data_IF_277893163011
#
_entry.id   IF_277893163011
#
_cell.length_a   1.000
_cell.length_b   1.000
_cell.length_c   1.000
_cell.angle_alpha   90.00
_cell.angle_beta   90.00
_cell.angle_gamma   90.00
#
_symmetry.space_group_name_H-M   'P 1'
#
loop_
_entity.id
_entity.type
_entity.pdbx_description
1 polymer ?
#
# COMPACT_ATOMS: atom_id res chain seq x y z
N UNK A 1 -7.50 -6.32 25.93
CA UNK A 1 -6.24 -5.05 25.89
C UNK A 1 -6.12 -4.62 26.88
N UNK A 2 -4.79 -4.57 27.77
CA UNK A 2 -5.00 -3.87 29.12
C UNK A 2 -4.68 -2.39 28.50
N UNK A 3 -5.64 -1.60 28.99
CA UNK A 3 -5.14 0.34 29.13
C UNK A 3 -3.91 0.85 29.18
N UNK A 4 -2.66 -0.26 29.47
CA UNK A 4 -1.74 0.24 30.11
C UNK A 4 -0.64 -0.07 28.92
N UNK A 5 -1.18 -0.50 27.82
CA UNK A 5 -0.28 -0.52 26.69
C UNK A 5 -0.40 0.50 25.09
N UNK A 6 -1.84 1.09 25.75
CA UNK A 6 -1.89 2.16 24.42
C UNK A 6 -0.86 3.32 24.61
N UNK A 7 -0.23 3.99 23.32
CA UNK A 7 0.54 5.16 23.60
C UNK A 7 -0.36 6.86 22.81
N UNK A 8 -0.94 6.86 23.89
CA UNK A 8 -1.86 7.86 23.57
C UNK A 8 -1.88 9.46 22.90
N UNK A 9 -0.34 9.60 22.72
CA UNK A 9 0.30 10.52 21.95
C UNK A 9 -0.34 10.02 20.58
N UNK A 10 0.20 8.94 20.10
CA UNK A 10 0.12 8.14 18.89
C UNK A 10 -1.36 7.93 18.29
N UNK A 11 -1.87 7.74 19.22
CA UNK A 11 -3.77 7.73 19.33
C UNK A 11 -4.90 8.75 19.42
N UNK A 12 -3.84 10.08 19.76
CA UNK A 12 -4.41 11.48 19.74
C UNK A 12 -4.24 12.13 18.59
N UNK A 13 -3.10 12.28 17.72
CA UNK A 13 -2.05 12.85 17.16
C UNK A 13 -2.86 11.78 15.95
N UNK A 14 -2.91 10.87 15.52
CA UNK A 14 -3.63 10.30 14.38
C UNK A 14 -4.84 9.96 14.11
N UNK A 15 -5.62 9.60 15.29
CA UNK A 15 -7.11 9.78 15.66
C UNK A 15 -7.61 11.42 15.52
N UNK A 16 -7.23 12.23 15.65
CA UNK A 16 -7.66 13.27 15.92
C UNK A 16 -7.15 14.12 14.23
N UNK A 17 -6.11 14.00 13.29
CA UNK A 17 -5.91 13.98 12.28
C UNK A 17 -7.23 13.80 11.25
N UNK A 18 -7.23 12.64 11.42
CA UNK A 18 -8.69 11.51 10.63
C UNK A 18 -9.88 12.16 11.13
N UNK A 19 -10.10 12.84 12.30
CA UNK A 19 -11.27 13.48 12.43
C UNK A 19 -11.28 14.82 12.01
N UNK A 20 -9.69 15.53 11.80
CA UNK A 20 -9.98 16.87 11.13
C UNK A 20 -10.33 16.76 9.94
N UNK A 21 -9.84 15.56 9.30
CA UNK A 21 -10.22 15.44 7.44
C UNK A 21 -11.42 15.06 7.25
N UNK A 22 -12.30 14.14 8.27
CA UNK A 22 -13.51 14.38 8.12
C UNK A 22 -14.68 15.06 8.30
N UNK A 23 -14.23 16.03 9.29
CA UNK A 23 -15.02 17.19 9.60
C UNK A 23 -14.39 18.07 8.62
N UNK A 24 -13.07 18.15 8.07
CA UNK A 24 -13.27 19.33 7.01
C UNK A 24 -13.90 18.63 5.60
N UNK A 25 -13.90 17.12 5.65
CA UNK A 25 -14.49 17.54 4.27
C UNK A 25 -16.25 17.13 3.79
N UNK A 26 -16.64 16.86 5.55
CA UNK A 26 -18.11 16.90 5.94
C UNK A 26 -18.35 18.43 5.38
N UNK A 27 -17.65 19.88 5.72
CA UNK A 27 -17.73 21.16 5.84
C UNK A 27 -17.40 21.66 4.06
N UNK A 28 -16.69 21.17 3.37
CA UNK A 28 -16.38 21.55 2.34
C UNK A 28 -15.63 20.39 1.35
N UNK A 29 -16.69 19.04 0.83
CA UNK A 29 -15.65 17.78 -0.23
C UNK A 29 -14.83 18.41 -1.37
N UNK A 30 -14.98 19.85 -1.65
CA UNK A 30 -14.72 20.18 -3.27
C UNK A 30 -13.15 21.03 -2.19
N UNK A 31 -13.40 21.85 -1.57
CA UNK A 31 -11.95 22.62 -0.87
C UNK A 31 -10.83 21.43 -0.38
N UNK A 32 -11.44 20.40 -0.07
CA UNK A 32 -10.57 18.56 0.56
C UNK A 32 -10.48 18.24 -0.93
N UNK A 33 -10.92 18.15 -1.37
CA UNK A 33 -10.68 17.27 -2.95
C UNK A 33 -9.51 18.23 -3.85
N UNK A 34 -9.39 19.20 -4.05
CA UNK A 34 -9.03 20.51 -4.72
C UNK A 34 -7.31 20.23 -4.03
N UNK A 35 -7.52 20.03 -2.75
CA UNK A 35 -6.33 20.31 -1.63
C UNK A 35 -5.42 18.64 -1.81
N UNK A 36 -6.17 17.70 -1.66
CA UNK A 36 -5.84 16.67 -2.36
C UNK A 36 -4.83 16.34 -3.39
N UNK A 37 -5.72 16.95 -4.73
CA UNK A 37 -5.36 16.84 -6.13
C UNK A 37 -4.43 17.55 -6.20
N UNK A 38 -3.99 18.89 -5.67
CA UNK A 38 -2.79 20.02 -5.38
C UNK A 38 -1.50 18.76 -4.69
N UNK A 39 -1.80 18.32 -3.44
CA UNK A 39 -0.54 17.63 -3.29
C UNK A 39 -0.13 16.89 -3.41
N UNK A 40 -1.24 15.59 -4.50
CA UNK A 40 -0.60 14.47 -5.20
C UNK A 40 0.02 14.98 -6.59
N UNK A 41 -0.59 16.06 -7.57
CA UNK A 41 0.01 16.51 -8.44
C UNK A 41 1.83 17.12 -8.26
N UNK A 42 1.73 17.77 -6.53
CA UNK A 42 3.20 18.37 -6.08
C UNK A 42 4.41 17.39 -5.97
N UNK A 43 3.49 16.07 -4.56
CA UNK A 43 4.30 14.67 -4.57
C UNK A 43 4.37 14.12 -5.91
N UNK A 44 4.00 13.81 -7.22
CA UNK A 44 4.36 12.65 -8.21
C UNK A 44 5.37 13.65 -8.64
N UNK A 45 5.28 14.84 -8.98
CA UNK A 45 6.43 15.53 -9.60
C UNK A 45 7.76 15.90 -9.49
N UNK A 46 8.06 15.88 -7.58
CA UNK A 46 9.20 16.21 -6.72
C UNK A 46 9.37 14.33 -6.35
N UNK A 47 8.53 13.45 -5.83
CA UNK A 47 9.18 12.55 -5.50
C UNK A 47 8.52 11.07 -6.18
N UNK A 48 8.07 11.53 -7.59
CA UNK A 48 7.57 10.33 -8.65
C UNK A 48 9.38 9.64 -9.03
N UNK A 49 10.01 10.17 -9.43
CA UNK A 49 11.33 9.34 -9.93
C UNK A 49 12.35 8.59 -9.00
N UNK A 50 11.93 9.33 -7.35
CA UNK A 50 12.58 8.67 -6.20
C UNK A 50 11.97 7.75 -6.07
N UNK A 51 10.32 7.40 -6.20
CA UNK A 51 9.47 5.92 -6.19
C UNK A 51 10.27 4.75 -7.20
N UNK A 52 10.17 5.36 -8.52
CA UNK A 52 10.63 4.72 -9.77
C UNK A 52 11.74 3.69 -9.18
N UNK A 53 13.11 4.45 -8.75
CA UNK A 53 14.11 4.01 -8.50
C UNK A 53 14.59 3.21 -7.25
N UNK A 54 13.63 3.75 -6.42
CA UNK A 54 13.22 2.91 -5.02
C UNK A 54 12.67 1.38 -5.19
N UNK A 55 11.75 1.54 -5.75
CA UNK A 55 11.14 0.13 -6.50
C UNK A 55 12.13 -0.88 -7.57
N UNK A 56 12.61 -0.17 -7.97
CA UNK A 56 13.73 -1.08 -8.69
C UNK A 56 14.92 -1.48 -7.63
N UNK A 57 15.22 -0.93 -6.81
CA UNK A 57 16.58 -1.04 -6.30
C UNK A 57 16.17 -2.07 -5.27
N UNK A 58 14.92 -1.82 -4.61
CA UNK A 58 14.17 -2.85 -3.43
C UNK A 58 13.28 -4.02 -3.83
N UNK A 59 13.21 -3.96 -5.49
CA UNK A 59 13.14 -5.41 -6.36
C UNK A 59 15.13 -6.03 -6.43
N UNK A 60 15.91 -5.46 -6.73
CA UNK A 60 17.07 -5.83 -7.13
C UNK A 60 17.42 -6.65 -5.68
N UNK A 61 17.55 -5.63 -4.75
CA UNK A 61 18.01 -6.05 -3.10
C UNK A 61 17.45 -7.37 -2.79
N UNK A 62 16.18 -7.50 -3.12
CA UNK A 62 15.37 -8.78 -2.84
C UNK A 62 15.78 -10.08 -3.66
N UNK A 63 15.77 -9.63 -4.80
CA UNK A 63 16.42 -10.97 -5.73
C UNK A 63 17.99 -11.42 -5.25
N UNK A 64 18.43 -10.03 -4.85
CA UNK A 64 19.90 -10.56 -4.92
C UNK A 64 19.86 -11.39 -3.40
N UNK A 65 19.32 -10.75 -2.46
CA UNK A 65 19.18 -11.76 -1.20
C UNK A 65 18.74 -13.31 -1.34
N UNK A 66 17.45 -13.33 -2.33
CA UNK A 66 17.04 -14.78 -2.98
C UNK A 66 18.04 -15.79 -3.43
N UNK A 67 19.14 -15.54 -3.75
CA UNK A 67 20.00 -16.38 -4.44
C UNK A 67 21.09 -16.44 -3.61
N UNK A 68 21.54 -15.79 -2.72
CA UNK A 68 22.35 -15.49 -1.69
C UNK A 68 22.26 -16.19 0.05
N UNK A 69 23.01 -16.70 0.54
CA UNK A 69 23.10 -17.40 1.40
C UNK A 69 22.11 -16.39 2.93
N UNK A 70 21.72 -15.08 2.56
CA UNK A 70 20.57 -14.78 3.30
C UNK A 70 19.18 -15.27 3.14
N UNK A 71 19.03 -16.09 1.67
CA UNK A 71 17.74 -16.31 1.35
C UNK A 71 17.34 -17.71 2.16
N UNK A 72 18.82 -18.52 2.99
CA UNK A 72 18.30 -19.48 3.37
C UNK A 72 18.14 -19.36 5.09
N UNK A 73 17.98 -17.96 5.78
CA UNK A 73 17.97 -17.93 6.93
C UNK A 73 16.51 -18.17 7.41
N UNK A 74 15.76 -18.79 8.15
CA UNK A 74 15.10 -19.18 8.63
C UNK A 74 14.56 -17.94 9.92
N UNK A 75 13.75 -16.95 9.49
CA UNK A 75 12.85 -16.28 10.23
C UNK A 75 11.86 -16.50 11.24
N UNK A 76 12.34 -15.67 12.58
CA UNK A 76 11.82 -16.11 13.96
C UNK A 76 12.29 -17.34 14.74
N UNK A 77 13.20 -17.81 14.50
CA UNK A 77 13.84 -18.83 15.62
C UNK A 77 13.31 -19.97 15.51
N UNK A 78 12.69 -20.18 14.43
CA UNK A 78 11.80 -21.42 14.55
C UNK A 78 11.66 -22.83 13.91
N UNK A 79 12.25 -23.95 14.37
CA UNK A 79 12.80 -25.05 13.80
C UNK A 79 11.84 -25.10 12.37
N UNK A 80 10.59 -25.43 12.23
CA UNK A 80 9.94 -25.35 11.03
C UNK A 80 8.79 -24.50 10.99
N UNK A 81 7.95 -24.10 10.15
CA UNK A 81 7.47 -22.84 9.73
C UNK A 81 5.66 -23.88 10.08
N UNK A 82 4.90 -22.84 11.57
CA UNK A 82 3.82 -23.22 11.89
C UNK A 82 2.86 -23.25 11.50
N UNK A 83 2.62 -22.76 9.26
CA UNK A 83 1.41 -22.75 8.86
C UNK A 83 1.96 -23.57 7.49
N UNK A 84 1.04 -24.41 7.09
CA UNK A 84 1.53 -25.53 5.59
C UNK A 84 1.80 -24.17 4.28
N UNK A 85 2.43 -24.42 3.24
CA UNK A 85 3.10 -23.58 2.25
C UNK A 85 1.60 -23.37 1.38
N UNK A 86 0.45 -24.03 1.76
CA UNK A 86 -1.04 -23.80 0.81
C UNK A 86 -1.02 -22.94 1.75
N UNK A 87 -1.48 -22.67 2.89
CA UNK A 87 -1.96 -22.05 4.09
C UNK A 87 -1.40 -20.48 3.69
N UNK A 88 0.00 -20.73 3.51
CA UNK A 88 0.30 -19.31 3.78
C UNK A 88 0.23 -18.58 2.13
N UNK A 89 -0.10 -19.27 1.26
CA UNK A 89 -0.07 -18.79 -0.22
C UNK A 89 -1.06 -18.24 -0.25
N UNK A 90 -2.17 -19.19 0.37
CA UNK A 90 -3.81 -18.51 0.30
C UNK A 90 -3.82 -17.06 1.29
N UNK A 91 -3.38 -17.09 2.37
CA UNK A 91 -3.53 -15.96 2.98
C UNK A 91 -2.76 -14.75 2.41
N UNK A 92 -1.26 -14.77 1.60
CA UNK A 92 -1.35 -13.91 1.07
C UNK A 92 -2.18 -13.68 -0.19
N UNK A 93 -2.24 -13.78 -0.99
CA UNK A 93 -3.36 -13.99 -2.01
C UNK A 93 -4.59 -13.69 -1.81
N UNK A 94 -4.99 -13.83 -0.72
CA UNK A 94 -6.81 -13.30 -0.14
C UNK A 94 -5.97 -11.83 0.39
N UNK A 95 -4.86 -11.59 1.05
CA UNK A 95 -4.99 -10.28 2.02
C UNK A 95 -4.19 -9.22 0.68
N UNK A 96 -3.78 -9.47 0.42
CA UNK A 96 -3.04 -8.52 -0.91
C UNK A 96 -3.74 -7.91 -2.05
N UNK A 97 -4.56 -8.97 -3.09
CA UNK A 97 -5.55 -8.89 -4.26
C UNK A 97 -6.31 -7.64 -3.38
N UNK A 98 -7.03 -7.95 -2.38
CA UNK A 98 -7.96 -6.92 -1.91
C UNK A 98 -9.12 -6.81 -3.07
N UNK A 99 -10.31 -5.43 -2.90
CA UNK A 99 -11.18 -5.47 -3.55
C UNK A 99 -10.42 -4.69 -5.17
N UNK A 100 -9.35 -3.55 -5.07
CA UNK A 100 -8.55 -2.92 -5.48
C UNK A 100 -7.75 -3.56 -6.81
N UNK A 101 -7.92 -4.88 -6.48
CA UNK A 101 -7.31 -5.70 -7.82
C UNK A 101 -8.18 -6.04 -8.33
N UNK A 102 -9.30 -6.44 -7.77
CA UNK A 102 -10.58 -6.91 -9.05
C UNK A 102 -10.83 -5.74 -9.13
N UNK A 103 -11.30 -4.85 -9.63
CA UNK A 103 -11.51 -2.90 -10.02
C UNK A 103 -10.12 -3.15 -11.19
N UNK A 104 -9.35 -3.26 -10.39
CA UNK A 104 -7.81 -2.45 -11.36
C UNK A 104 -7.60 -3.26 -12.59
N UNK A 105 -7.82 -4.75 -12.30
CA UNK A 105 -7.32 -5.73 -13.59
C UNK A 105 -8.14 -5.61 -14.46
N UNK A 106 -9.50 -5.28 -14.47
CA UNK A 106 -10.28 -4.43 -16.04
C UNK A 106 -10.32 -3.45 -16.14
N UNK A 107 -10.08 -2.30 -15.42
CA UNK A 107 -9.99 -1.17 -15.73
C UNK A 107 -8.50 -0.78 -15.83
N UNK A 108 -8.03 -1.21 -15.67
CA UNK A 108 -6.28 -0.44 -15.92
C UNK A 108 -5.96 -0.78 -17.13
N UNK A 109 -5.94 -1.72 -17.28
CA UNK A 109 -5.55 -2.24 -18.96
C UNK A 109 -6.34 -1.09 -19.90
N UNK A 110 -7.68 -1.01 -19.68
CA UNK A 110 -9.04 -0.90 -20.66
C UNK A 110 -8.56 0.97 -20.90
N UNK A 111 -8.23 1.33 -19.55
CA UNK A 111 -7.71 2.86 -19.71
C UNK A 111 -6.50 3.43 -20.26
N UNK A 112 -5.13 2.24 -20.75
CA UNK A 112 -4.11 2.58 -21.23
C UNK A 112 -3.99 1.93 -22.45
N UNK A 113 -5.18 1.16 -22.59
CA UNK A 113 -5.49 1.01 -24.07
C UNK A 113 -6.00 2.30 -24.76
N UNK A 114 -7.06 3.42 -24.38
CA UNK A 114 -7.70 4.36 -24.53
C UNK A 114 -6.93 5.91 -24.23
N UNK A 115 -5.84 5.91 -23.55
CA UNK A 115 -4.99 6.65 -22.69
C UNK A 115 -3.42 6.30 -22.82
N UNK A 116 -2.98 5.75 -24.24
CA UNK A 116 -1.64 5.30 -24.43
C UNK A 116 -0.43 5.50 -23.71
N UNK A 117 0.49 4.83 -22.74
CA UNK A 117 1.43 5.64 -22.08
C UNK A 117 2.54 6.25 -22.97
N UNK A 118 3.06 7.36 -22.48
CA UNK A 118 3.98 8.11 -23.28
C UNK A 118 5.17 6.78 -23.73
N UNK A 119 5.78 6.15 -22.91
CA UNK A 119 6.72 5.19 -23.83
C UNK A 119 6.44 4.34 -24.84
N UNK A 120 5.13 4.16 -24.68
CA UNK A 120 4.48 3.12 -26.18
C UNK A 120 3.54 4.46 -27.56
N UNK A 121 4.32 5.77 -27.18
CA UNK A 121 3.73 6.29 -28.13
C UNK A 121 4.63 6.57 -29.34
N UNK A 122 4.08 6.28 -31.07
CA UNK A 122 4.63 5.92 -31.91
C UNK A 122 4.27 4.42 -33.00
N UNK A 123 3.89 3.77 -31.86
CA UNK A 123 3.01 2.91 -32.03
C UNK A 123 1.66 2.90 -32.85
N UNK A 124 1.56 3.16 -33.99
CA UNK A 124 0.14 3.86 -34.57
C UNK A 124 -0.76 2.66 -34.99
N UNK A 125 -0.81 1.61 -34.11
CA UNK A 125 -1.69 -0.07 -34.95
C UNK A 125 -2.78 0.11 -33.80
N UNK A 126 -3.58 0.12 -33.45
CA UNK A 126 -5.02 -0.60 -32.46
C UNK A 126 -4.29 -1.88 -31.99
N UNK A 127 -3.03 -3.18 -32.33
CA UNK A 127 -2.77 -3.97 -31.71
C UNK A 127 -1.69 -3.58 -31.08
N UNK A 128 -0.86 -2.40 -31.19
CA UNK A 128 0.41 -1.82 -30.37
C UNK A 128 -0.45 -1.28 -29.10
N UNK A 129 -1.67 -0.63 -29.02
CA UNK A 129 -2.42 0.08 -27.70
C UNK A 129 -2.88 -1.31 -27.12
N UNK A 130 -3.25 -2.31 -27.10
CA UNK A 130 -3.86 -3.24 -26.84
C UNK A 130 -2.16 -4.35 -26.13
N UNK A 131 -0.79 -4.31 -26.45
CA UNK A 131 0.04 -5.00 -25.90
C UNK A 131 0.25 -3.49 -25.04
N UNK A 132 0.55 -2.06 -25.47
CA UNK A 132 0.65 -1.35 -24.64
C UNK A 132 0.19 -1.21 -23.06
N UNK A 133 -1.17 -1.50 -23.21
CA UNK A 133 -2.31 -1.50 -21.62
C UNK A 133 -1.71 -2.23 -20.81
N UNK A 134 -1.63 -3.72 -21.50
CA UNK A 134 -1.50 -5.17 -21.10
C UNK A 134 -0.08 -4.98 -20.17
N UNK A 135 1.09 -4.16 -20.94
CA UNK A 135 2.28 -4.26 -20.30
C UNK A 135 2.45 -3.40 -19.12
N UNK A 136 1.65 -2.51 -19.08
CA UNK A 136 1.71 -1.13 -18.45
C UNK A 136 0.99 -1.92 -17.04
N UNK A 137 0.00 -2.55 -17.08
CA UNK A 137 -0.89 -3.41 -15.95
C UNK A 137 -0.14 -4.47 -15.68
N UNK A 138 0.68 -4.97 -16.45
CA UNK A 138 1.28 -6.24 -15.56
C UNK A 138 2.81 -5.75 -14.61
N UNK A 139 3.61 -4.27 -15.22
CA UNK A 139 4.50 -3.47 -14.93
C UNK A 139 3.89 -3.64 -13.47
N UNK A 140 2.58 -2.68 -12.91
CA UNK A 140 2.03 -2.38 -11.93
C UNK A 140 1.69 -3.49 -10.96
N UNK A 141 1.01 -4.56 -11.36
CA UNK A 141 0.90 -5.54 -10.73
C UNK A 141 1.75 -6.45 -10.82
N UNK A 142 3.12 -6.50 -11.25
CA UNK A 142 4.14 -7.99 -11.23
C UNK A 142 4.79 -7.70 -10.40
N UNK A 143 5.86 -8.32 -10.59
CA UNK A 143 7.11 -8.05 -9.46
C UNK A 143 7.38 -6.86 -8.40
N UNK A 144 7.83 -5.46 -9.01
CA UNK A 144 7.74 -4.31 -8.49
C UNK A 144 6.41 -4.13 -7.20
N UNK A 145 5.91 -4.49 -7.43
CA UNK A 145 4.63 -4.15 -6.35
C UNK A 145 4.48 -4.95 -5.39
N UNK A 146 5.24 -6.20 -5.83
CA UNK A 146 4.87 -7.45 -4.95
C UNK A 146 6.24 -7.50 -3.70
N UNK A 147 7.44 -6.94 -4.44
CA UNK A 147 8.21 -6.52 -3.53
C UNK A 147 8.20 -5.32 -2.49
N UNK A 148 7.52 -4.69 -2.83
CA UNK A 148 7.21 -3.48 -1.91
C UNK A 148 5.88 -4.00 -1.12
N UNK A 149 5.27 -4.96 -0.88
CA UNK A 149 4.20 -5.41 -0.29
C UNK A 149 4.76 -6.22 0.84
N UNK A 150 6.15 -6.36 1.26
CA UNK A 150 6.53 -6.53 2.61
C UNK A 150 8.26 -7.33 2.72
N UNK A 151 8.78 -7.47 1.38
CA UNK A 151 10.23 -8.80 1.47
C UNK A 151 10.93 -7.81 2.70
N UNK A 152 11.51 -6.49 2.31
CA UNK A 152 12.30 -6.34 3.21
C UNK A 152 11.75 -5.56 4.62
N UNK A 153 11.07 -5.41 4.48
CA UNK A 153 10.20 -4.36 6.15
C UNK A 153 9.99 -5.96 7.01
N UNK A 154 9.19 -7.32 6.26
CA UNK A 154 9.41 -8.40 7.15
C UNK A 154 10.57 -8.71 7.84
N UNK A 155 11.31 -9.17 6.64
CA UNK A 155 13.27 -9.17 7.10
C UNK A 155 13.63 -8.19 8.56
N UNK A 156 13.33 -7.15 8.50
CA UNK A 156 13.90 -5.95 9.49
C UNK A 156 13.24 -6.03 10.46
N UNK A 157 11.51 -6.14 10.72
CA UNK A 157 10.89 -6.28 12.07
C UNK A 157 11.06 -8.05 12.54
N UNK A 158 10.98 -8.64 12.08
CA UNK A 158 11.57 -10.26 12.17
C UNK A 158 13.12 -10.25 12.50
N UNK A 159 13.95 -9.53 12.22
CA UNK A 159 15.03 -9.24 12.86
C UNK A 159 15.13 -8.61 14.04
N UNK A 160 14.40 -7.37 14.08
CA UNK A 160 13.76 -6.70 15.50
C UNK A 160 13.03 -7.50 16.45
N UNK A 161 12.59 -8.26 16.30
CA UNK A 161 12.01 -9.24 16.97
C UNK A 161 12.22 -10.13 17.39
N UNK A 162 13.21 -10.46 16.86
CA UNK A 162 14.68 -11.61 17.19
C UNK A 162 15.24 -10.77 18.37
N UNK A 163 15.30 -9.71 18.29
CA UNK A 163 16.15 -8.75 19.32
C UNK A 163 14.83 -8.66 20.57
N UNK A 164 13.80 -8.92 20.45
CA UNK A 164 12.89 -8.76 21.93
C UNK A 164 11.72 -7.53 21.60
N UNK A 165 12.21 -6.81 20.71
CA UNK A 165 11.20 -5.21 20.27
C UNK A 165 9.90 -6.00 19.53
N UNK A 166 9.20 -4.89 19.96
CA UNK A 166 7.34 -5.07 19.17
C UNK A 166 7.47 -4.99 17.94
N UNK A 167 5.84 -5.58 17.62
CA UNK A 167 6.17 -5.17 15.89
C UNK A 167 4.67 -4.31 15.92
N UNK A 168 5.82 -2.79 16.16
CA UNK A 168 5.30 -1.48 15.48
C UNK A 168 6.29 -1.07 14.72
N UNK A 169 5.46 -0.20 13.99
CA UNK A 169 6.00 0.66 12.63
C UNK A 169 7.24 1.38 12.80
N UNK A 170 7.65 1.87 14.17
CA UNK A 170 8.72 2.67 14.61
C UNK A 170 9.59 1.67 14.91
N UNK A 171 9.49 -0.01 14.67
CA UNK A 171 10.42 -0.96 14.64
C UNK A 171 10.82 -0.83 13.45
N UNK A 172 11.21 -0.79 12.57
CA UNK A 172 11.75 -0.77 11.07
C UNK A 172 12.72 0.00 11.32
N UNK A 173 12.64 1.34 11.79
CA UNK A 173 13.74 1.96 12.19
C UNK A 173 15.12 1.49 13.29
N UNK A 174 14.29 0.14 14.05
CA UNK A 174 15.75 0.14 15.01
C UNK A 174 17.15 -0.53 14.77
N UNK A 175 16.70 -1.26 13.91
CA UNK A 175 18.38 -1.25 12.86
C UNK A 175 19.32 -0.38 12.81
N UNK A 176 18.97 0.82 12.68
CA UNK A 176 19.75 2.47 12.71
C UNK A 176 20.04 3.02 13.86
N UNK A 177 18.84 3.19 14.98
CA UNK A 177 18.36 4.37 15.42
C UNK A 177 18.63 3.63 16.98
N UNK A 178 18.58 2.61 16.67
CA UNK A 178 19.04 0.99 18.15
C UNK A 178 17.40 1.71 18.59
N UNK A 179 17.34 1.45 20.34
CA UNK A 179 16.64 1.50 21.56
C UNK A 179 16.18 3.11 21.69
N UNK A 180 16.78 3.54 20.77
CA UNK A 180 16.32 5.66 21.09
C UNK A 180 15.32 6.09 20.19
N UNK A 181 14.98 4.69 19.28
CA UNK A 181 13.35 4.87 18.55
C UNK A 181 12.12 4.37 19.21
N UNK A 182 12.51 3.73 20.36
CA UNK A 182 11.29 2.45 21.02
C UNK A 182 11.57 3.71 22.48
N UNK A 183 12.14 4.39 22.96
CA UNK A 183 11.66 4.90 24.25
C UNK A 183 11.55 6.57 24.07
N UNK A 184 10.20 7.13 24.05
CA UNK A 184 9.44 8.42 23.93
C UNK A 184 10.66 9.10 23.03
N UNK A 185 10.23 8.23 21.47
CA UNK A 185 11.18 9.19 20.69
C UNK A 185 10.29 9.78 19.70
N UNK A 186 10.75 10.85 19.64
CA UNK A 186 9.62 11.84 18.48
C UNK A 186 9.77 11.31 17.14
N UNK A 187 10.93 10.91 16.76
CA UNK A 187 10.85 9.89 15.67
C UNK A 187 10.29 8.57 15.65
N UNK A 188 10.13 8.03 16.74
CA UNK A 188 9.45 6.93 16.92
C UNK A 188 7.90 7.38 17.03
N UNK A 189 7.84 8.15 17.48
CA UNK A 189 6.08 8.61 17.61
C UNK A 189 5.44 9.14 16.02
N UNK A 190 6.60 9.62 15.42
CA UNK A 190 5.95 10.11 14.02
C UNK A 190 5.68 9.05 13.13
N UNK A 191 6.91 8.43 13.48
CA UNK A 191 7.08 6.89 12.00
C UNK A 191 5.69 5.85 12.56
N UNK A 192 5.26 5.57 13.55
CA UNK A 192 3.85 5.47 13.93
C UNK A 192 2.38 5.67 13.37
N UNK A 193 2.90 7.23 13.74
CA UNK A 193 1.61 8.22 13.11
C UNK A 193 1.55 8.44 12.10
N UNK A 194 2.41 8.26 11.15
CA UNK A 194 2.24 8.44 9.42
C UNK A 194 1.87 6.84 9.17
N UNK A 195 2.63 6.22 9.94
CA UNK A 195 1.93 4.25 9.36
C UNK A 195 1.01 4.33 9.25
N UNK A 196 0.61 4.97 10.39
CA UNK A 196 -0.68 4.63 11.23
C UNK A 196 -1.98 5.32 9.92
N UNK A 197 -1.40 6.62 9.25
CA UNK A 197 -2.61 7.72 8.27
C UNK A 197 -2.26 7.13 7.35
N UNK A 198 -1.12 6.47 6.59
CA UNK A 198 -0.42 5.79 5.40
C UNK A 198 -1.81 4.52 5.35
N UNK A 199 -1.67 3.62 6.16
CA UNK A 199 -2.38 2.48 6.28
C UNK A 199 -4.07 2.44 6.25
N UNK A 200 -4.47 3.96 6.94
CA UNK A 200 -5.65 4.47 6.73
C UNK A 200 -6.25 4.84 5.34
N UNK A 201 -5.41 5.82 4.65
CA UNK A 201 -5.17 6.38 3.27
C UNK A 201 -5.82 5.21 2.36
N UNK A 202 -4.57 4.12 2.10
CA UNK A 202 -4.32 2.70 1.52
C UNK A 202 -5.41 1.99 1.67
N UNK A 203 -6.52 2.18 2.73
CA UNK A 203 -7.34 0.94 2.98
C UNK A 203 -8.75 1.42 2.18
N UNK A 204 -8.44 2.59 2.56
CA UNK A 204 -10.52 3.32 2.58
C UNK A 204 -10.48 3.61 0.93
N UNK A 205 -9.31 3.75 0.01
CA UNK A 205 -9.79 3.92 -1.78
C UNK A 205 -10.00 2.58 -1.80
N UNK A 206 -9.66 1.57 -1.49
CA UNK A 206 -10.24 0.18 -1.69
C UNK A 206 -11.76 0.24 -1.91
N UNK A 207 -12.32 0.41 -0.38
CA UNK A 207 -13.07 0.14 0.08
C UNK A 207 -14.33 0.85 -0.55
N UNK A 208 -13.84 2.09 -1.13
CA UNK A 208 -14.44 3.15 -1.75
C UNK A 208 -14.69 2.85 -3.18
N UNK A 209 -13.98 1.94 -3.89
CA UNK A 209 -14.17 1.16 -5.02
C UNK A 209 -14.98 -0.16 -5.07
N UNK A 210 -15.11 -0.55 -3.75
CA UNK A 210 -15.88 -2.41 -3.71
C UNK A 210 -17.38 -1.50 -3.48
N UNK A 211 -17.14 -0.49 -2.53
CA UNK A 211 -18.96 0.23 -2.89
C UNK A 211 -19.71 0.96 -4.30
N UNK A 212 -18.55 1.21 -4.70
CA UNK A 212 -19.04 1.85 -6.08
C UNK A 212 -19.29 0.51 -7.26
N UNK A 213 -18.47 -0.37 -7.42
CA UNK A 213 -18.69 -1.38 -7.60
C UNK A 213 -20.21 -2.30 -7.41
N UNK A 214 -20.19 -2.85 -6.06
CA UNK A 214 -21.45 -3.16 -5.72
C UNK A 214 -22.81 -2.14 -5.92
N UNK A 215 -22.75 -0.66 -5.98
CA UNK A 215 -23.49 -0.30 -6.39
C UNK A 215 -24.09 -0.25 -7.99
N UNK A 216 -22.98 -0.40 -9.30
CA UNK A 216 -22.80 -0.46 -10.23
C UNK A 216 -23.67 -1.88 -10.73
N UNK A 217 -23.64 -2.85 -9.93
CA UNK A 217 -23.91 -4.21 -9.96
C UNK A 217 -24.93 -4.47 -9.52
N UNK A 218 -26.00 -3.85 -8.48
CA UNK A 218 -27.32 -4.04 -8.22
C UNK A 218 -28.04 -2.81 -9.18
N UNK A 219 -27.07 -1.79 -9.40
CA UNK A 219 -27.81 -0.56 -10.84
C UNK A 219 -28.12 -1.82 -11.75
N UNK A 220 -27.61 -2.76 -12.01
CA UNK A 220 -27.27 -3.46 -13.51
C UNK A 220 -28.46 -4.54 -13.37
N UNK A 221 -28.48 -5.13 -12.57
CA UNK A 221 -29.21 -6.72 -12.13
C UNK A 221 -30.48 -6.49 -11.88
N UNK A 222 -30.99 -5.39 -10.68
CA UNK A 222 -31.65 -5.01 -10.17
C UNK A 222 -32.47 -3.42 -10.55
N UNK A 223 -31.94 -2.49 -11.14
CA UNK A 223 -32.47 -1.11 -11.55
C UNK A 223 -32.09 -0.13 -10.19
N UNK A 224 -31.78 -0.87 -9.17
CA UNK A 224 -31.80 0.14 -8.32
C UNK A 224 -30.77 1.48 -8.10
N UNK A 225 -30.99 2.37 -8.11
CA UNK A 225 -30.00 3.62 -8.43
C UNK A 225 -29.43 4.36 -6.54
N UNK A 226 -28.17 3.90 -7.00
CA UNK A 226 -27.72 4.52 -5.65
C UNK A 226 -27.28 5.58 -5.57
N UNK A 227 -28.00 6.61 -4.95
CA UNK A 227 -27.81 8.53 -5.39
C UNK A 227 -26.63 8.30 -4.24
N UNK A 228 -26.34 7.35 -3.60
CA UNK A 228 -25.69 8.01 -1.69
C UNK A 228 -24.06 7.66 -2.35
N UNK A 229 -23.71 7.20 -3.40
CA UNK A 229 -22.15 7.00 -3.69
C UNK A 229 -21.51 7.95 -4.89
N UNK A 230 -22.29 8.78 -5.88
CA UNK A 230 -22.16 9.57 -7.28
C UNK A 230 -22.08 11.10 -7.29
N UNK A 231 -21.92 11.46 -5.79
CA UNK A 231 -21.71 12.91 -5.87
C UNK A 231 -20.45 13.65 -5.34
#
# INVERSE_FOLDING_TARGET
MNKKDMDWTVFGISGGLLLVFLIASMIDAGAVGQFVDASFAWSSKYFGAYWQVFMVLTFIITLIMSFTELGTVRLGKLPRPNISRFKWLAMLMTTLLAGGGVFWAAAEPMYHYLDVPPVFLGDDATASAVHAGLSQGYLHWGFLAWTMIGTLGVVVLMYAKDKGQPLKPRTLLYPLLGERVMNKSVIGATADIVSILAACAGTIGPIGFLGLQAGYGLNAIFGFQIHLLCK
#
